data_IF_761998135564
#
_entry.id   IF_761998135564
#
_cell.length_a   1.000
_cell.length_b   1.000
_cell.length_c   1.000
_cell.angle_alpha   90.00
_cell.angle_beta   90.00
_cell.angle_gamma   90.00
#
_symmetry.space_group_name_H-M   'P 1'
#
loop_
_entity.id
_entity.type
_entity.pdbx_description
1 polymer ?
#
# COMPACT_ATOMS: atom_id res chain seq x y z
N UNK A 1 50.40 29.75 26.31
CA UNK A 1 49.57 29.01 26.70
C UNK A 1 48.39 29.36 25.34
N UNK A 2 47.87 28.98 24.83
CA UNK A 2 46.83 29.63 23.95
C UNK A 2 46.07 28.11 23.91
N UNK A 3 44.69 28.64 24.62
CA UNK A 3 43.48 27.79 24.35
C UNK A 3 42.90 27.99 23.36
N UNK A 4 42.76 26.73 22.60
CA UNK A 4 42.08 26.67 20.95
C UNK A 4 40.64 26.02 21.25
N UNK A 5 40.05 26.99 21.44
CA UNK A 5 38.54 26.66 21.49
C UNK A 5 37.80 26.45 20.26
N UNK A 6 37.86 24.78 19.93
CA UNK A 6 36.90 24.29 18.95
C UNK A 6 35.46 24.38 19.19
N UNK A 7 34.88 25.52 18.07
CA UNK A 7 33.21 25.28 18.30
C UNK A 7 33.07 24.65 16.75
N UNK A 8 31.98 23.41 17.93
CA UNK A 8 31.52 22.14 17.08
C UNK A 8 30.10 23.07 16.55
N UNK A 9 29.77 23.32 14.92
CA UNK A 9 28.68 23.93 14.54
C UNK A 9 27.90 22.56 14.76
N UNK A 10 26.88 22.69 15.36
CA UNK A 10 26.01 21.57 14.88
C UNK A 10 25.22 21.80 14.09
N UNK A 11 25.17 20.87 12.56
CA UNK A 11 24.20 21.42 11.67
C UNK A 11 23.04 20.98 12.56
N UNK A 12 22.14 21.59 12.30
CA UNK A 12 20.58 20.88 12.39
C UNK A 12 20.64 20.43 10.81
N UNK A 13 20.46 19.41 10.98
CA UNK A 13 19.78 19.05 9.23
C UNK A 13 18.21 18.94 9.63
N UNK A 14 17.30 20.20 8.99
CA UNK A 14 16.34 20.30 9.18
C UNK A 14 15.76 19.20 8.20
N UNK A 15 15.28 17.92 8.55
CA UNK A 15 14.58 17.01 7.42
C UNK A 15 13.22 18.30 7.08
N UNK A 16 13.12 18.52 5.93
CA UNK A 16 12.03 19.25 5.35
C UNK A 16 11.09 18.21 5.15
N UNK A 17 10.53 16.97 5.78
CA UNK A 17 9.04 16.43 5.80
C UNK A 17 8.07 17.29 4.60
N UNK A 18 8.29 17.29 3.59
CA UNK A 18 7.23 17.52 2.62
C UNK A 18 6.43 17.00 3.00
N UNK A 19 4.97 17.32 3.67
CA UNK A 19 3.70 16.08 4.17
C UNK A 19 2.80 17.22 2.65
N UNK A 20 3.35 16.61 1.73
CA UNK A 20 2.28 16.78 0.78
C UNK A 20 1.02 16.13 0.98
N UNK A 21 -0.18 17.44 1.38
CA UNK A 21 -1.20 17.09 1.78
C UNK A 21 -1.72 16.70 0.66
N UNK A 22 -1.87 15.36 0.32
CA UNK A 22 -3.26 15.15 -0.96
C UNK A 22 -4.12 15.06 -0.67
N UNK A 23 -5.46 15.56 -1.38
CA UNK A 23 -6.26 16.01 -0.89
C UNK A 23 -7.42 14.60 -0.29
N UNK A 24 -8.39 14.60 0.07
CA UNK A 24 -8.96 13.43 1.33
C UNK A 24 -8.97 12.36 0.71
N UNK A 25 -8.93 12.00 -1.03
CA UNK A 25 -9.29 10.85 -1.53
C UNK A 25 -7.83 9.89 -1.90
N UNK A 26 -6.85 10.77 -1.42
CA UNK A 26 -5.48 10.02 -1.47
C UNK A 26 -5.64 8.96 -0.20
N UNK A 27 -6.44 9.13 1.25
CA UNK A 27 -6.27 8.07 2.02
C UNK A 27 -6.86 6.74 1.40
N UNK A 28 -7.66 6.54 1.17
CA UNK A 28 -8.45 4.95 1.20
C UNK A 28 -7.27 4.56 -0.03
N UNK A 29 -7.06 4.62 -1.49
CA UNK A 29 -5.99 4.59 -2.16
C UNK A 29 -4.54 4.14 -1.54
N UNK A 30 -4.29 5.12 -0.82
CA UNK A 30 -2.64 4.74 0.48
C UNK A 30 -2.71 3.46 1.06
N UNK A 31 -3.81 3.77 2.06
CA UNK A 31 -4.19 2.22 2.50
C UNK A 31 -4.51 1.25 1.87
N UNK A 32 -5.18 0.99 0.84
CA UNK A 32 -5.20 0.13 0.10
C UNK A 32 -3.83 -0.54 -0.27
N UNK A 33 -2.96 0.19 -0.69
CA UNK A 33 -1.74 -0.15 -1.17
C UNK A 33 -1.08 -0.67 -0.25
N UNK A 34 -1.20 -0.22 0.74
CA UNK A 34 -0.57 -0.63 2.20
C UNK A 34 -0.64 -1.80 2.75
N UNK A 35 -2.01 -1.92 2.78
CA UNK A 35 -2.56 -3.45 3.04
C UNK A 35 -1.86 -4.60 1.87
N UNK A 36 -2.19 -4.21 0.71
CA UNK A 36 -1.86 -5.13 -0.63
C UNK A 36 0.08 -5.61 -0.51
N UNK A 37 0.62 -4.29 -0.16
CA UNK A 37 2.31 -4.61 0.15
C UNK A 37 2.11 -5.65 1.45
N UNK A 38 1.50 -5.66 2.32
CA UNK A 38 1.81 -6.56 3.77
C UNK A 38 1.12 -7.62 3.23
N UNK A 39 -0.12 -7.98 1.97
CA UNK A 39 -0.80 -9.17 2.15
C UNK A 39 -0.23 -10.06 0.83
N UNK A 40 1.32 -9.16 -0.12
CA UNK A 40 1.95 -9.54 -1.11
C UNK A 40 3.41 -9.97 -0.26
N UNK A 41 3.64 -9.66 0.89
CA UNK A 41 5.13 -10.27 1.81
C UNK A 41 4.83 -11.13 2.62
N UNK A 42 3.67 -11.55 3.05
CA UNK A 42 3.20 -12.41 3.76
C UNK A 42 2.97 -13.56 2.72
N UNK A 43 2.15 -13.36 1.54
CA UNK A 43 1.98 -14.57 0.81
C UNK A 43 3.65 -14.58 0.30
N UNK A 44 4.15 -14.22 -0.41
CA UNK A 44 5.76 -14.49 -0.89
C UNK A 44 6.26 -15.62 0.37
N UNK A 45 6.19 -15.17 2.00
CA UNK A 45 6.68 -16.04 2.51
C UNK A 45 6.01 -17.33 3.30
N UNK A 46 5.31 -17.39 2.56
CA UNK A 46 3.56 -18.65 2.84
C UNK A 46 3.30 -18.78 3.92
N UNK A 47 2.64 -17.35 4.23
CA UNK A 47 1.91 -16.93 5.62
C UNK A 47 0.78 -16.61 4.83
N UNK A 48 -0.26 -17.80 4.15
CA UNK A 48 -1.47 -17.55 3.82
C UNK A 48 -2.86 -16.57 4.84
N UNK A 49 -2.47 -17.00 5.81
CA UNK A 49 -3.79 -16.68 7.05
C UNK A 49 -3.91 -14.68 7.03
N UNK A 50 -2.10 -14.24 7.11
CA UNK A 50 -1.94 -12.98 7.39
C UNK A 50 -2.22 -12.48 6.07
N UNK A 51 -1.75 -13.32 5.12
CA UNK A 51 -1.49 -12.90 3.42
C UNK A 51 -3.17 -12.74 3.25
N UNK A 52 -4.20 -13.63 3.93
CA UNK A 52 -5.58 -13.05 3.49
C UNK A 52 -6.17 -11.80 4.46
N UNK A 53 -5.82 -11.65 5.73
CA UNK A 53 -6.55 -10.90 6.58
C UNK A 53 -6.18 -9.24 5.98
N UNK A 54 -4.55 -9.30 5.31
CA UNK A 54 -4.62 -7.56 4.96
C UNK A 54 -5.00 -7.73 3.38
N UNK A 55 -5.05 -8.96 2.52
CA UNK A 55 -6.24 -8.58 1.26
C UNK A 55 -7.14 -7.80 1.44
N UNK A 56 -8.10 -8.56 2.78
CA UNK A 56 -9.49 -8.15 2.93
C UNK A 56 -9.23 -6.53 3.19
N UNK A 57 -8.68 -6.18 4.33
CA UNK A 57 -8.48 -4.84 4.33
C UNK A 57 -8.14 -3.83 3.62
N UNK A 58 -6.86 -4.36 2.13
CA UNK A 58 -6.91 -3.79 0.63
C UNK A 58 -8.05 -3.85 0.21
N UNK A 59 -8.96 -4.85 0.36
CA UNK A 59 -9.93 -4.82 -1.03
C UNK A 59 -11.05 -4.05 0.22
N UNK A 60 -10.94 -3.51 1.12
CA UNK A 60 -12.37 -2.52 1.76
C UNK A 60 -11.66 -1.51 1.35
N UNK A 61 -10.35 -0.95 1.62
CA UNK A 61 -10.13 0.80 1.25
C UNK A 61 -10.05 0.92 -0.20
N UNK A 62 -10.06 -0.44 -1.03
CA UNK A 62 -10.13 0.33 -2.52
C UNK A 62 -11.34 -0.27 -3.03
N UNK A 63 -12.25 -0.56 -2.14
CA UNK A 63 -13.93 -0.37 -2.47
C UNK A 63 -14.42 1.33 -2.08
N UNK A 64 -14.11 1.32 -0.75
CA UNK A 64 -14.16 2.95 -0.46
C UNK A 64 -13.39 4.08 -1.57
N UNK A 65 -12.24 4.03 -1.71
CA UNK A 65 -11.87 4.63 -3.06
C UNK A 65 -12.50 5.00 -4.41
N UNK A 66 -13.13 3.61 -4.68
CA UNK A 66 -13.81 3.76 -5.94
C UNK A 66 -14.67 4.45 -6.08
N UNK A 67 -15.84 4.34 -4.66
CA UNK A 67 -16.69 4.89 -4.34
C UNK A 67 -16.84 7.00 -4.14
N UNK A 68 -15.77 7.15 -3.74
CA UNK A 68 -15.13 8.37 -3.83
C UNK A 68 -14.80 8.90 -5.38
N UNK A 69 -14.54 8.12 -6.19
CA UNK A 69 -14.29 8.48 -7.62
C UNK A 69 -14.61 7.83 -8.56
N UNK A 70 -15.85 8.72 -8.96
CA UNK A 70 -16.69 8.35 -9.70
C UNK A 70 -16.05 7.86 -11.31
N UNK A 71 -15.24 8.98 -11.60
CA UNK A 71 -14.23 9.24 -13.26
C UNK A 71 -13.22 7.88 -13.09
N UNK A 72 -12.80 7.02 -12.54
CA UNK A 72 -11.42 6.35 -12.27
C UNK A 72 -11.64 4.95 -12.36
N UNK A 73 -12.74 4.27 -12.37
CA UNK A 73 -13.50 3.06 -12.17
C UNK A 73 -12.74 2.00 -12.68
N UNK A 74 -12.16 1.83 -13.92
CA UNK A 74 -12.04 0.42 -14.98
C UNK A 74 -10.95 0.14 -13.96
N UNK A 75 -9.49 0.90 -13.28
CA UNK A 75 -8.69 0.31 -12.82
C UNK A 75 -8.84 -0.02 -11.58
N UNK A 76 -9.30 0.49 -10.76
CA UNK A 76 -9.99 0.25 -9.64
C UNK A 76 -10.68 -1.29 -9.41
N UNK A 77 -11.65 -0.91 -10.71
CA UNK A 77 -12.45 -2.47 -10.25
C UNK A 77 -11.99 -3.91 -11.25
N UNK A 78 -10.91 -3.32 -11.74
CA UNK A 78 -9.28 -4.39 -11.87
C UNK A 78 -9.09 -5.09 -10.50
N UNK A 79 -7.97 -4.14 -10.26
CA UNK A 79 -7.90 -3.34 -8.81
C UNK A 79 -8.44 -4.93 -8.08
N UNK A 80 -10.01 -4.73 -7.52
CA UNK A 80 -10.98 -5.31 -7.17
C UNK A 80 -10.65 -6.80 -7.36
N UNK A 81 -11.18 -6.95 -8.34
CA UNK A 81 -11.41 -8.53 -8.68
C UNK A 81 -9.89 -9.72 -8.73
N UNK A 82 -8.64 -8.56 -8.75
CA UNK A 82 -7.19 -9.16 -8.66
C UNK A 82 -7.57 -9.56 -6.86
N UNK A 83 -7.35 -8.90 -5.95
CA UNK A 83 -7.81 -9.07 -4.16
C UNK A 83 -8.90 -10.07 -3.84
N UNK A 84 -9.86 -9.97 -4.66
CA UNK A 84 -10.53 -11.00 -4.56
C UNK A 84 -10.76 -12.62 -5.11
N UNK A 85 -9.62 -12.47 -6.20
CA UNK A 85 -9.02 -13.77 -6.44
C UNK A 85 -7.54 -13.81 -5.54
N UNK A 86 -7.35 -12.70 -5.21
CA UNK A 86 -6.13 -13.06 -3.96
C UNK A 86 -6.36 -13.68 -2.69
N UNK A 87 -7.63 -13.36 -2.24
CA UNK A 87 -8.36 -13.73 -1.10
C UNK A 87 -8.93 -15.31 -1.26
N UNK A 88 -9.43 -15.93 -2.27
CA UNK A 88 -9.96 -17.27 -2.33
C UNK A 88 -8.54 -18.34 -2.14
N UNK A 89 -7.37 -17.84 -3.31
CA UNK A 89 -6.03 -18.59 -3.12
C UNK A 89 -5.62 -18.44 -1.63
N UNK A 90 -5.54 -17.33 -0.64
CA UNK A 90 -5.22 -17.64 0.82
C UNK A 90 -5.96 -18.45 1.33
N UNK A 91 -7.32 -18.22 1.04
CA UNK A 91 -8.45 -18.90 1.93
C UNK A 91 -8.15 -20.59 1.71
N UNK A 92 -7.08 -20.60 0.34
CA UNK A 92 -6.85 -22.52 -0.07
C UNK A 92 -5.55 -22.64 0.67
N UNK A 93 -5.03 -21.85 1.25
CA UNK A 93 -3.78 -21.70 1.28
C UNK A 93 -2.82 -21.80 0.78
N UNK A 94 -2.69 -21.22 -0.63
CA UNK A 94 -1.94 -20.82 -2.07
C UNK A 94 -1.42 -19.26 -1.98
N UNK A 95 -0.61 -19.50 -0.81
CA UNK A 95 0.28 -18.33 -0.43
C UNK A 95 1.06 -17.26 -1.53
N UNK A 96 1.84 -17.75 -2.45
CA UNK A 96 2.30 -17.66 -3.45
C UNK A 96 1.47 -17.33 -4.84
N UNK A 97 0.25 -17.51 -5.11
CA UNK A 97 -0.53 -17.39 -5.93
C UNK A 97 -1.64 -15.77 -5.60
N UNK A 98 -1.75 -16.57 -4.19
CA UNK A 98 -2.39 -14.71 -3.32
C UNK A 98 -1.37 -13.95 -3.90
N UNK A 99 -0.17 -13.99 -3.43
CA UNK A 99 0.90 -12.61 -3.44
C UNK A 99 0.82 -12.21 -5.05
N UNK A 100 0.72 -13.30 -5.73
CA UNK A 100 0.82 -12.76 -7.28
C UNK A 100 -0.59 -11.57 -8.00
N UNK A 101 -1.76 -11.98 -7.27
CA UNK A 101 -2.89 -11.34 -7.27
C UNK A 101 -3.05 -10.75 -6.82
N UNK A 102 -2.15 -9.96 -5.58
CA UNK A 102 -2.27 -8.64 -5.03
C UNK A 102 -0.88 -7.88 -5.52
N UNK A 103 0.29 -8.33 -6.28
CA UNK A 103 0.76 -7.59 -7.23
C UNK A 103 0.07 -7.06 -8.45
N UNK A 104 -0.53 -8.18 -8.61
CA UNK A 104 -1.58 -7.07 -10.20
C UNK A 104 -2.96 -6.22 -9.29
N UNK A 105 -3.59 -6.45 -8.19
CA UNK A 105 -4.20 -5.59 -8.18
C UNK A 105 -3.39 -3.96 -7.45
N UNK A 106 -2.36 -4.28 -6.63
CA UNK A 106 -1.49 -2.92 -6.83
C UNK A 106 -1.13 -2.11 -8.01
N UNK A 107 -0.92 -2.70 -8.73
CA UNK A 107 -0.46 -2.09 -10.06
C UNK A 107 -1.59 -1.17 -11.01
N UNK A 108 -2.64 -1.98 -10.86
CA UNK A 108 -3.95 -1.59 -11.18
C UNK A 108 -4.49 -0.20 -10.05
N UNK A 109 -4.00 -0.04 -8.60
CA UNK A 109 -4.46 0.73 -8.08
C UNK A 109 -3.06 1.98 -8.24
N UNK A 110 -2.13 1.57 -8.80
CA UNK A 110 -0.89 2.80 -8.86
C UNK A 110 -1.91 3.55 -10.50
N UNK A 111 -1.91 2.59 -11.19
CA UNK A 111 -2.88 3.32 -12.38
C UNK A 111 -4.16 4.26 -12.01
N UNK A 112 -4.92 3.80 -11.27
CA UNK A 112 -6.16 4.65 -11.28
C UNK A 112 -5.89 5.71 -10.46
N UNK A 113 -4.70 6.15 -9.90
CA UNK A 113 -4.48 7.29 -9.01
C UNK A 113 -3.56 8.76 -9.49
N UNK A 114 -3.85 8.46 -10.77
CA UNK A 114 -3.71 9.54 -12.02
C UNK A 114 -5.03 10.58 -12.71
#
# INVERSE_FOLDING_TARGET
>A
MRAISTTIAAGTLVFLMCTQVWAADAGHTSEAMEHAGKAQAHGEMGHAKESLEHAKDSLAHAKAARDDHAASHKHMDEAIKHLEESIKHAEMGHGAESAKHTDEAMKHMRQSGH
#
